data_IF_604043559000
#
_entry.id   IF_604043559000
#
_cell.length_a   1.000
_cell.length_b   1.000
_cell.length_c   1.000
_cell.angle_alpha   90.00
_cell.angle_beta   90.00
_cell.angle_gamma   90.00
#
_symmetry.space_group_name_H-M   'P 1'
#
loop_
_entity.id
_entity.type
_entity.pdbx_description
1 polymer ?
#
# COMPACT_ATOMS: atom_id res chain seq x y z
N UNK A 1 -6.15 0.74 10.53
CA UNK A 1 -6.14 0.63 8.95
C UNK A 1 -6.83 -0.46 8.41
N UNK A 2 -7.71 -0.29 7.39
CA UNK A 2 -8.74 -1.31 7.25
C UNK A 2 -8.24 -1.90 5.52
N UNK A 3 -8.47 -3.11 5.43
CA UNK A 3 -8.12 -3.89 4.45
C UNK A 3 -9.11 -3.41 3.38
N UNK A 4 -8.70 -3.05 2.25
CA UNK A 4 -9.04 -2.66 1.22
C UNK A 4 -10.20 -3.52 0.49
N UNK A 5 -9.74 -4.59 0.90
CA UNK A 5 -10.22 -6.24 0.30
C UNK A 5 -11.22 -6.38 0.77
N UNK A 6 -11.38 -7.07 2.33
CA UNK A 6 -12.47 -7.69 2.99
C UNK A 6 -12.35 -6.74 4.49
N UNK A 7 -12.25 -5.54 4.27
CA UNK A 7 -12.48 -4.89 5.39
C UNK A 7 -11.80 -5.24 6.75
N UNK A 8 -11.47 -6.07 6.94
CA UNK A 8 -10.50 -6.71 8.10
C UNK A 8 -9.76 -5.79 8.70
N UNK A 9 -9.21 -6.24 9.90
CA UNK A 9 -8.03 -5.35 10.88
C UNK A 9 -7.00 -5.58 9.72
N UNK A 10 -5.81 -4.52 9.80
CA UNK A 10 -4.08 -4.56 9.39
C UNK A 10 -3.10 -3.89 10.06
N UNK A 11 -2.69 -4.99 10.42
CA UNK A 11 -1.43 -4.41 11.43
C UNK A 11 -0.15 -4.77 10.90
N UNK A 12 0.80 -3.43 11.05
CA UNK A 12 2.36 -3.13 10.67
C UNK A 12 2.85 -4.73 11.50
N UNK A 13 3.80 -5.23 10.50
CA UNK A 13 4.68 -6.37 9.83
C UNK A 13 5.70 -6.09 9.44
N UNK A 14 7.09 -6.69 10.52
CA UNK A 14 8.39 -6.63 9.81
C UNK A 14 8.11 -7.79 9.13
N UNK A 15 8.57 -7.76 7.74
CA UNK A 15 8.74 -9.46 6.47
C UNK A 15 10.51 -8.39 5.96
N UNK A 16 11.50 -9.00 6.40
CA UNK A 16 12.78 -8.97 5.22
C UNK A 16 12.52 -9.23 4.20
N UNK A 17 12.27 -10.29 3.91
CA UNK A 17 11.86 -10.93 2.68
C UNK A 17 11.03 -9.81 1.29
N UNK A 18 10.37 -8.80 1.86
CA UNK A 18 9.62 -7.70 1.11
C UNK A 18 10.41 -6.57 1.53
N UNK A 19 10.90 -5.90 2.62
CA UNK A 19 11.88 -5.08 2.56
C UNK A 19 12.82 -5.31 3.95
N UNK A 20 13.74 -4.19 3.60
CA UNK A 20 14.85 -4.70 4.42
C UNK A 20 14.77 -3.26 5.30
N UNK A 21 14.20 -2.29 5.30
CA UNK A 21 14.13 -1.31 5.93
C UNK A 21 12.31 -0.43 6.54
N UNK A 22 11.83 -1.46 5.72
CA UNK A 22 10.21 -1.16 6.01
C UNK A 22 9.49 -2.15 6.43
N UNK A 23 8.35 -1.74 7.41
CA UNK A 23 7.36 -2.64 8.11
C UNK A 23 6.22 -2.99 7.05
N UNK A 24 5.77 -3.57 6.50
CA UNK A 24 4.66 -3.60 5.54
C UNK A 24 3.12 -3.46 6.39
N UNK A 25 2.09 -4.08 5.85
CA UNK A 25 0.83 -3.95 6.38
C UNK A 25 -0.21 -4.85 6.05
N UNK A 26 -0.52 -6.14 6.97
CA UNK A 26 -1.11 -7.45 6.77
C UNK A 26 -2.26 -7.25 7.64
N UNK A 27 -3.39 -7.68 6.42
CA UNK A 27 -4.39 -7.80 7.08
C UNK A 27 -4.50 -9.12 7.63
N UNK A 28 -5.00 -9.49 8.94
CA UNK A 28 -4.91 -10.71 9.72
C UNK A 28 -6.32 -11.62 9.15
N UNK A 29 -7.34 -10.90 8.48
CA UNK A 29 -8.54 -11.35 8.08
C UNK A 29 -8.01 -12.25 6.80
N UNK A 30 -7.45 -11.87 5.62
CA UNK A 30 -7.05 -12.59 4.50
C UNK A 30 -6.07 -12.09 3.82
N UNK A 31 -5.10 -12.13 4.53
CA UNK A 31 -3.84 -12.11 3.83
C UNK A 31 -3.18 -10.86 3.20
N UNK A 32 -4.03 -10.11 2.93
CA UNK A 32 -3.39 -9.05 1.85
C UNK A 32 -2.22 -8.11 2.68
N UNK A 33 -1.22 -8.38 1.91
CA UNK A 33 0.14 -7.55 2.28
C UNK A 33 -0.38 -5.76 1.39
N UNK A 34 -0.08 -5.17 2.10
CA UNK A 34 0.01 -3.56 1.25
C UNK A 34 1.65 -3.68 1.77
N UNK A 35 2.34 -3.45 0.73
CA UNK A 35 4.17 -2.75 0.57
C UNK A 35 3.75 -0.95 0.50
N UNK A 36 4.25 -0.55 1.72
CA UNK A 36 4.49 1.02 1.69
C UNK A 36 4.85 1.97 0.52
N UNK A 37 6.05 1.04 -0.53
CA UNK A 37 6.73 1.58 -1.10
C UNK A 37 5.87 1.55 -2.50
N UNK A 38 5.17 0.13 -2.58
CA UNK A 38 4.52 -0.06 -3.75
C UNK A 38 3.24 1.25 -3.33
N UNK A 39 2.71 1.34 -2.33
CA UNK A 39 1.59 2.28 -1.60
C UNK A 39 1.96 3.93 -2.28
N UNK A 40 2.96 4.05 -1.73
CA UNK A 40 3.66 5.33 -2.10
C UNK A 40 3.59 5.63 -3.90
N UNK A 41 4.52 4.76 -4.37
CA UNK A 41 4.58 4.76 -5.82
C UNK A 41 2.98 4.95 -6.82
N UNK A 42 2.11 4.15 -6.29
CA UNK A 42 0.56 4.36 -6.69
C UNK A 42 0.29 5.51 -6.58
N UNK A 43 0.40 6.30 -5.23
CA UNK A 43 0.19 7.68 -4.96
C UNK A 43 0.41 8.83 -5.82
N UNK A 44 1.75 8.33 -6.49
CA UNK A 44 2.67 8.92 -7.17
C UNK A 44 1.93 9.29 -8.10
N UNK A 45 1.63 8.04 -8.49
CA UNK A 45 1.45 8.00 -9.97
C UNK A 45 -0.06 8.11 -10.17
N UNK A 46 -0.97 8.25 -9.47
CA UNK A 46 -2.11 8.67 -9.53
C UNK A 46 -2.02 10.00 -9.56
N UNK A 47 -1.21 10.86 -8.91
CA UNK A 47 -1.16 12.24 -8.78
C UNK A 47 -0.22 13.02 -10.12
N UNK A 48 0.04 12.33 -10.55
CA UNK A 48 1.28 12.84 -11.93
C UNK A 48 0.33 12.38 -13.05
N UNK A 49 -0.60 11.55 -12.72
CA UNK A 49 -1.90 11.08 -14.21
C UNK A 49 -2.75 12.14 -14.14
N UNK A 50 -3.03 12.64 -12.58
CA UNK A 50 -4.19 13.60 -12.69
C UNK A 50 -3.54 15.00 -12.84
N UNK A 51 -2.29 14.97 -12.83
CA UNK A 51 -1.78 16.29 -13.43
C UNK A 51 -1.83 16.66 -15.30
N UNK A 52 -1.57 15.38 -15.73
CA UNK A 52 -1.54 15.26 -17.15
C UNK A 52 -3.02 15.55 -17.67
N UNK A 53 -3.75 14.95 -16.71
CA UNK A 53 -5.13 14.88 -17.45
C UNK A 53 -5.81 16.57 -16.91
N UNK A 54 -5.37 17.33 -16.16
CA UNK A 54 -5.61 18.97 -16.13
C UNK A 54 -5.00 19.47 -16.87
N UNK A 55 -3.95 19.14 -17.74
CA UNK A 55 -3.06 20.14 -18.71
C UNK A 55 -3.56 19.83 -20.12
N UNK A 56 -4.53 19.02 -19.94
CA UNK A 56 -4.89 18.50 -21.51
C UNK A 56 -6.82 19.25 -21.55
#
# INVERSE_FOLDING_TARGET
MTCQKCKGLMVKEWRPELSQEATVLRCINCGLVLDPLIAQNRVISLGVKQRVLKAA
#
